data_IF_954447462299
#
_entry.id   IF_954447462299
#
_cell.length_a   1.000
_cell.length_b   1.000
_cell.length_c   1.000
_cell.angle_alpha   90.00
_cell.angle_beta   90.00
_cell.angle_gamma   90.00
#
_symmetry.space_group_name_H-M   'P 1'
#
loop_
_entity.id
_entity.type
_entity.pdbx_description
1 polymer ?
#
# COMPACT_ATOMS: atom_id res chain seq x y z
N UNK A 1 24.02 -15.42 10.19
CA UNK A 1 23.60 -13.98 10.24
C UNK A 1 22.23 -13.89 9.97
N UNK A 2 21.10 -13.57 11.33
CA UNK A 2 20.02 -14.23 11.52
C UNK A 2 19.02 -13.30 10.39
N UNK A 3 18.67 -13.97 9.57
CA UNK A 3 17.82 -13.54 8.60
C UNK A 3 16.39 -13.97 9.55
N UNK A 4 15.06 -13.05 9.91
CA UNK A 4 13.99 -13.90 9.84
C UNK A 4 13.06 -14.58 8.95
N UNK A 5 13.32 -15.92 9.78
CA UNK A 5 12.74 -16.86 8.75
C UNK A 5 11.43 -17.25 8.71
N UNK A 6 10.68 -18.21 8.09
CA UNK A 6 9.36 -18.44 8.05
C UNK A 6 8.63 -19.02 9.48
N UNK A 7 9.46 -19.66 10.45
CA UNK A 7 10.02 -20.14 11.58
C UNK A 7 9.15 -18.87 12.67
N UNK A 8 10.62 -18.09 12.33
CA UNK A 8 10.41 -16.59 12.93
C UNK A 8 9.58 -16.28 13.09
N UNK A 9 8.77 -15.92 11.80
CA UNK A 9 7.62 -15.13 11.93
C UNK A 9 6.19 -15.82 12.93
N UNK A 10 6.18 -17.64 12.13
CA UNK A 10 4.81 -18.07 12.87
C UNK A 10 4.89 -17.74 14.23
N UNK A 11 6.52 -18.17 15.20
CA UNK A 11 6.48 -18.24 16.55
C UNK A 11 6.04 -16.71 16.64
N UNK A 12 6.92 -15.67 15.87
CA UNK A 12 6.23 -14.00 16.66
C UNK A 12 4.78 -13.95 16.68
N UNK A 13 4.15 -14.62 15.33
CA UNK A 13 2.86 -13.92 15.55
C UNK A 13 2.05 -14.72 16.68
N UNK A 14 2.27 -16.08 17.14
CA UNK A 14 1.74 -16.74 18.04
C UNK A 14 2.08 -15.85 19.63
N UNK A 15 3.37 -15.71 19.54
CA UNK A 15 3.50 -14.88 20.89
C UNK A 15 2.83 -13.65 20.94
N UNK A 16 2.54 -13.15 19.31
CA UNK A 16 1.20 -12.01 20.17
C UNK A 16 0.21 -11.96 20.01
N UNK A 17 -0.14 -13.60 19.93
CA UNK A 17 -1.96 -14.16 20.02
C UNK A 17 -2.57 -14.03 18.93
N UNK A 18 -1.51 -14.88 17.55
CA UNK A 18 -2.29 -14.73 16.14
C UNK A 18 -2.23 -15.70 15.82
N UNK A 19 -2.96 -16.00 14.76
CA UNK A 19 -2.73 -17.40 13.91
C UNK A 19 -1.14 -17.13 13.34
N UNK A 20 -0.85 -18.55 13.40
CA UNK A 20 0.56 -18.83 12.47
C UNK A 20 0.27 -18.78 10.43
N UNK A 21 -0.83 -18.49 10.49
CA UNK A 21 -1.10 -18.37 8.95
C UNK A 21 -0.03 -17.05 8.32
N UNK A 22 1.17 -17.75 7.53
CA UNK A 22 1.71 -16.96 6.79
C UNK A 22 1.58 -16.31 5.43
N UNK A 23 0.13 -16.90 4.74
CA UNK A 23 -0.16 -16.52 3.92
C UNK A 23 -0.35 -15.21 3.29
N UNK A 24 -0.79 -14.55 4.21
CA UNK A 24 -1.07 -13.02 4.22
C UNK A 24 0.07 -11.88 4.59
N UNK A 25 1.16 -11.96 4.33
CA UNK A 25 2.54 -11.60 5.24
C UNK A 25 2.99 -10.57 3.65
N UNK A 26 3.51 -9.29 4.23
CA UNK A 26 4.08 -8.17 3.29
C UNK A 26 5.39 -8.37 4.32
N UNK A 27 6.23 -8.01 3.44
CA UNK A 27 7.82 -7.74 3.89
C UNK A 27 7.67 -5.55 3.24
N UNK A 28 8.43 -4.83 4.30
CA UNK A 28 7.77 -3.14 3.19
C UNK A 28 8.71 -2.85 4.34
N UNK A 29 8.97 -1.57 3.52
CA UNK A 29 9.53 -0.80 3.91
C UNK A 29 9.14 0.82 3.69
N UNK A 30 9.05 1.55 4.87
CA UNK A 30 8.43 2.98 4.70
C UNK A 30 9.32 3.81 3.81
N UNK A 31 8.46 4.38 2.87
CA UNK A 31 9.07 5.08 2.30
C UNK A 31 9.57 6.35 2.53
N UNK A 32 11.06 6.92 2.13
CA UNK A 32 11.42 8.06 2.93
C UNK A 32 10.93 9.59 2.44
N UNK A 33 10.51 9.37 1.02
CA UNK A 33 10.07 10.78 0.32
C UNK A 33 8.61 10.98 1.13
N UNK A 34 8.25 10.75 2.16
CA UNK A 34 7.58 11.28 3.29
C UNK A 34 7.56 11.34 4.93
N UNK A 35 8.84 10.56 5.23
CA UNK A 35 9.01 10.45 6.48
C UNK A 35 9.14 12.12 6.76
N UNK A 36 9.03 13.55 6.28
CA UNK A 36 9.23 14.79 6.35
C UNK A 36 7.68 15.19 6.51
N UNK A 37 6.35 14.87 5.97
CA UNK A 37 5.12 15.30 5.70
C UNK A 37 4.40 14.86 6.39
N UNK A 38 4.35 13.61 7.02
CA UNK A 38 3.25 13.16 7.63
C UNK A 38 3.65 13.51 9.47
N UNK A 39 3.38 15.24 9.63
CA UNK A 39 3.51 16.34 10.97
C UNK A 39 2.22 15.62 11.69
N UNK A 40 3.01 14.77 12.92
CA UNK A 40 1.86 13.70 14.24
C UNK A 40 2.58 12.73 14.84
N UNK A 41 1.91 12.40 15.65
CA UNK A 41 2.35 11.86 16.86
C UNK A 41 2.55 9.84 15.64
N UNK A 42 2.27 10.21 15.22
CA UNK A 42 2.18 8.84 13.85
C UNK A 42 3.50 8.44 13.31
N UNK A 43 4.61 9.76 12.83
CA UNK A 43 5.27 10.01 11.84
C UNK A 43 6.67 8.69 12.76
N UNK A 44 6.66 8.51 13.72
CA UNK A 44 7.72 7.26 14.31
C UNK A 44 7.34 6.26 13.95
N UNK A 45 5.59 5.83 13.70
CA UNK A 45 5.15 4.20 13.82
C UNK A 45 5.68 3.95 12.42
N UNK A 46 6.21 4.72 11.27
CA UNK A 46 6.06 4.67 9.92
C UNK A 46 7.51 4.80 9.32
N UNK A 47 8.11 4.74 10.36
CA UNK A 47 10.28 4.56 9.55
C UNK A 47 10.07 3.01 10.20
N UNK A 48 10.90 2.65 9.20
CA UNK A 48 12.23 1.76 9.41
C UNK A 48 11.08 0.41 8.37
N UNK A 49 11.89 -1.08 8.67
CA UNK A 49 11.46 -2.00 8.09
C UNK A 49 10.23 -2.80 9.09
N UNK A 50 9.36 -3.44 8.35
CA UNK A 50 8.06 -4.04 9.21
C UNK A 50 7.48 -5.52 8.18
N UNK A 51 7.36 -6.29 9.32
CA UNK A 51 7.06 -7.74 8.44
C UNK A 51 5.50 -7.57 8.94
N UNK A 52 4.59 -7.07 7.98
CA UNK A 52 3.03 -6.87 8.06
C UNK A 52 2.54 -8.07 7.43
N UNK A 53 1.42 -8.49 9.13
CA UNK A 53 -0.04 -9.64 8.85
C UNK A 53 -1.00 -8.79 8.53
N UNK A 54 -1.90 -9.69 7.59
CA UNK A 54 -3.26 -8.75 7.40
C UNK A 54 -4.17 -9.98 8.16
N UNK A 55 -4.44 -9.72 9.16
CA UNK A 55 -5.35 -10.38 9.91
C UNK A 55 -6.77 -9.50 9.46
N UNK A 56 -8.38 -10.90 9.76
CA UNK A 56 -9.53 -10.38 9.18
C UNK A 56 -10.10 -8.96 10.27
N UNK A 57 -9.33 -8.90 10.85
CA UNK A 57 -9.94 -7.65 12.36
C UNK A 57 -8.82 -6.13 11.66
N UNK A 58 -7.42 -6.51 11.23
CA UNK A 58 -6.92 -5.22 10.82
C UNK A 58 -5.33 -5.83 10.65
N UNK A 59 -4.53 -4.96 10.96
CA UNK A 59 -2.81 -5.22 10.51
C UNK A 59 -2.34 -5.23 11.54
N UNK A 60 -1.79 -6.29 11.57
CA UNK A 60 -0.81 -6.79 12.60
C UNK A 60 0.93 -6.33 12.11
N UNK A 61 1.75 -5.09 12.60
CA UNK A 61 2.94 -4.76 12.25
C UNK A 61 3.77 -5.43 13.37
N UNK A 62 4.62 -6.15 12.60
CA UNK A 62 6.00 -6.52 13.34
C UNK A 62 7.15 -6.02 12.89
N UNK A 63 8.00 -5.21 14.00
CA UNK A 63 9.20 -4.36 13.75
C UNK A 63 10.01 -5.15 13.73
N UNK A 64 11.22 -5.00 12.67
CA UNK A 64 12.58 -5.11 12.16
C UNK A 64 13.33 -3.97 12.03
N UNK A 65 14.76 -4.38 12.18
CA UNK A 65 15.80 -3.41 12.20
C UNK A 65 16.30 -3.67 10.41
N UNK A 66 17.49 -2.93 10.34
CA UNK A 66 18.03 -2.99 9.17
C UNK A 66 19.37 -4.25 8.74
N UNK A 67 19.51 -5.03 10.13
CA UNK A 67 19.78 -6.38 10.23
C UNK A 67 18.54 -7.86 9.98
N UNK A 68 17.33 -7.42 9.90
CA UNK A 68 16.31 -8.21 9.92
C UNK A 68 16.21 -9.03 11.65
N UNK A 69 16.45 -8.16 12.55
CA UNK A 69 16.37 -8.69 13.31
C UNK A 69 15.04 -8.04 14.40
N UNK A 70 14.38 -8.52 15.20
CA UNK A 70 13.16 -8.11 15.91
C UNK A 70 13.32 -6.89 16.80
N UNK A 71 12.85 -5.80 16.33
CA UNK A 71 13.11 -4.67 17.67
C UNK A 71 11.75 -4.26 18.44
N UNK A 72 11.03 -5.46 18.74
CA UNK A 72 10.01 -5.05 19.12
C UNK A 72 9.25 -3.25 19.19
N UNK A 73 8.99 -2.76 17.77
CA UNK A 73 8.17 -2.03 18.01
C UNK A 73 6.71 -2.72 16.62
N UNK A 74 6.77 -3.54 17.31
CA UNK A 74 4.83 -3.79 17.12
C UNK A 74 3.71 -3.45 17.32
N UNK A 75 2.73 -3.29 16.51
CA UNK A 75 1.87 -2.77 16.69
C UNK A 75 0.59 -3.09 15.71
N UNK A 76 -0.69 -3.55 16.03
CA UNK A 76 -1.78 -3.38 15.71
C UNK A 76 -2.22 -2.20 15.34
N UNK A 77 -2.91 -2.29 13.65
CA UNK A 77 -3.97 -1.07 13.64
C UNK A 77 -5.17 -1.67 12.88
N UNK A 78 -6.23 -1.52 14.16
CA UNK A 78 -7.76 -2.61 13.89
C UNK A 78 -8.33 -1.60 12.07
N UNK A 79 -8.81 -2.68 11.50
CA UNK A 79 -9.54 -2.83 10.28
C UNK A 79 -11.07 -1.37 10.67
N UNK A 80 -11.10 -0.91 11.69
CA UNK A 80 -12.16 0.16 11.71
C UNK A 80 -11.70 1.30 11.98
N UNK A 81 -9.88 1.25 12.01
CA UNK A 81 -9.43 3.23 12.14
C UNK A 81 -8.76 2.53 10.43
N UNK A 82 -8.67 2.36 9.25
CA UNK A 82 -8.45 2.00 8.10
C UNK A 82 -9.39 3.31 7.21
N UNK A 83 -9.33 4.14 6.73
CA UNK A 83 -10.12 4.98 6.09
C UNK A 83 -10.09 4.02 4.84
N UNK A 84 -8.41 3.95 4.19
CA UNK A 84 -8.10 3.64 2.77
C UNK A 84 -6.89 2.77 2.65
N UNK A 85 -6.51 1.42 2.00
CA UNK A 85 -5.89 0.60 1.58
C UNK A 85 -5.78 0.72 0.40
N UNK A 86 -4.31 0.31 -0.20
CA UNK A 86 -4.34 0.05 -1.56
C UNK A 86 -3.04 -0.65 -1.81
N UNK A 87 -2.91 -1.09 -2.43
CA UNK A 87 -1.47 -1.84 -3.21
C UNK A 87 -1.57 -1.07 -5.13
N UNK A 88 -0.23 -0.56 -5.16
CA UNK A 88 -0.12 0.27 -6.44
C UNK A 88 1.13 -0.77 -6.80
N UNK A 89 1.18 -1.54 -8.16
CA UNK A 89 2.42 -1.72 -9.23
C UNK A 89 3.31 -0.53 -9.09
N UNK A 90 4.89 -0.42 -8.70
CA UNK A 90 5.39 0.56 -8.95
C UNK A 90 6.63 -0.43 -9.41
N UNK A 91 7.27 0.17 -11.20
CA UNK A 91 8.40 -0.11 -11.37
C UNK A 91 9.49 1.02 -10.89
N UNK A 92 9.89 0.60 -10.16
CA UNK A 92 11.35 0.84 -9.23
C UNK A 92 12.52 0.77 -10.08
N UNK A 93 13.17 1.45 -10.38
CA UNK A 93 14.28 1.32 -11.49
C UNK A 93 15.81 2.43 -10.70
N UNK A 94 16.43 1.72 -9.98
CA UNK A 94 17.75 2.22 -9.52
C UNK A 94 18.36 1.38 -8.73
N UNK A 95 19.59 0.96 -8.36
CA UNK A 95 20.74 0.96 -7.43
C UNK A 95 20.26 -0.29 -6.18
N UNK A 96 19.39 -1.36 -6.31
CA UNK A 96 19.68 -2.49 -5.98
C UNK A 96 18.49 -3.50 -6.51
N UNK A 97 18.31 -4.08 -7.60
CA UNK A 97 18.00 -5.26 -7.92
C UNK A 97 16.35 -5.53 -7.27
N UNK A 98 15.26 -4.72 -7.90
CA UNK A 98 14.13 -5.22 -7.90
C UNK A 98 13.37 -4.62 -8.91
N UNK A 99 13.21 -5.38 -9.76
CA UNK A 99 12.00 -5.33 -10.50
C UNK A 99 10.99 -6.16 -10.51
N UNK A 100 10.38 -6.34 -9.26
CA UNK A 100 8.65 -6.72 -9.01
C UNK A 100 8.77 -6.06 -6.96
N UNK A 101 8.46 -4.62 -7.01
CA UNK A 101 8.08 -4.15 -6.03
C UNK A 101 6.36 -3.89 -6.16
N UNK A 102 5.96 -3.33 -4.89
CA UNK A 102 4.71 -2.74 -5.00
C UNK A 102 4.65 -1.85 -3.46
N UNK A 103 4.02 -0.98 -4.06
CA UNK A 103 3.20 0.22 -3.00
C UNK A 103 2.34 0.20 -2.19
N UNK A 104 2.38 0.24 -0.98
CA UNK A 104 0.94 -0.29 -0.07
C UNK A 104 1.23 1.30 0.63
N UNK A 105 -0.13 1.61 0.50
CA UNK A 105 -0.61 2.73 0.44
C UNK A 105 -1.87 2.44 1.77
N UNK A 106 -1.67 3.26 2.83
CA UNK A 106 -2.78 3.24 4.22
C UNK A 106 -2.90 4.42 4.69
N UNK A 107 -4.60 4.49 4.76
CA UNK A 107 -4.62 6.01 4.98
C UNK A 107 -5.59 5.99 6.35
N UNK A 108 -5.70 6.25 7.59
CA UNK A 108 -6.67 6.35 9.16
C UNK A 108 -7.49 6.54 8.69
N UNK A 109 -8.74 6.41 9.55
CA UNK A 109 -9.83 7.65 9.31
C UNK A 109 -9.19 8.79 10.57
N UNK A 110 -10.09 10.18 9.60
CA UNK A 110 -9.42 11.17 10.33
C UNK A 110 -8.39 11.76 9.86
N UNK A 111 -7.29 11.38 9.20
CA UNK A 111 -6.06 11.58 8.48
C UNK A 111 -6.61 12.52 6.96
N UNK A 112 -5.66 13.21 6.52
CA UNK A 112 -5.48 13.71 5.37
C UNK A 112 -4.22 12.94 5.04
N UNK A 113 -3.34 12.68 5.46
CA UNK A 113 -2.03 12.17 5.08
C UNK A 113 -1.99 9.96 4.83
N UNK A 114 -1.52 10.15 3.89
CA UNK A 114 -1.31 8.63 3.54
C UNK A 114 0.07 8.15 4.33
N UNK A 115 0.19 6.93 5.02
CA UNK A 115 1.88 5.88 4.95
C UNK A 115 1.65 5.65 3.38
N UNK A 116 3.17 5.18 3.15
CA UNK A 116 3.58 4.50 2.11
C UNK A 116 4.29 3.78 2.11
N UNK A 117 4.19 2.74 1.85
CA UNK A 117 5.49 1.45 1.94
C UNK A 117 5.71 0.68 0.62
N UNK A 118 7.03 0.59 0.44
CA UNK A 118 7.64 -0.10 -1.07
C UNK A 118 7.62 -1.53 -0.12
N UNK A 119 6.71 -2.44 -0.51
CA UNK A 119 5.96 -3.78 -0.61
C UNK A 119 7.25 -4.82 -1.44
N UNK A 120 7.72 -5.42 -1.01
CA UNK A 120 8.80 -6.15 -1.48
C UNK A 120 8.44 -7.41 -2.34
N UNK A 121 8.11 -7.83 -3.13
CA UNK A 121 7.63 -9.09 -3.40
C UNK A 121 8.32 -9.99 -3.70
N UNK A 122 9.61 -9.76 -4.07
CA UNK A 122 10.45 -10.98 -4.26
C UNK A 122 11.83 -10.53 -3.23
N UNK A 123 12.24 -11.76 -2.56
CA UNK A 123 13.77 -11.37 -1.87
C UNK A 123 14.28 -12.53 -1.58
N UNK A 124 15.91 -12.30 -1.93
CA UNK A 124 16.72 -13.98 -1.41
C UNK A 124 16.13 -14.50 -0.04
N UNK A 125 16.00 -15.46 -0.85
CA UNK A 125 15.42 -16.69 0.86
C UNK A 125 14.09 -16.38 0.92
N UNK A 126 12.71 -15.70 0.29
CA UNK A 126 11.83 -15.11 0.89
C UNK A 126 11.03 -15.36 -0.14
N UNK A 127 11.16 -16.49 -0.54
CA UNK A 127 9.64 -16.57 -1.63
C UNK A 127 8.61 -16.75 -1.66
N UNK A 128 8.15 -16.80 -0.19
CA UNK A 128 6.57 -16.99 0.65
C UNK A 128 5.74 -15.69 0.28
N UNK A 129 6.67 -14.80 0.12
CA UNK A 129 6.35 -13.46 -0.57
C UNK A 129 5.50 -13.06 -1.71
N UNK A 130 6.03 -13.71 -3.08
CA UNK A 130 5.27 -13.48 -3.89
C UNK A 130 4.13 -13.88 -4.22
N UNK A 131 3.48 -15.43 -3.35
CA UNK A 131 2.52 -15.86 -3.04
C UNK A 131 1.18 -15.11 -2.50
N UNK A 132 1.76 -14.34 -1.43
CA UNK A 132 1.18 -13.65 -0.22
C UNK A 132 0.03 -12.30 -1.06
N UNK A 133 0.80 -11.49 -2.03
CA UNK A 133 0.23 -10.45 -2.33
C UNK A 133 -0.99 -10.86 -2.97
N UNK A 134 -1.70 -11.62 -3.93
CA UNK A 134 -3.10 -12.01 -4.25
C UNK A 134 -4.32 -12.38 -2.60
N UNK A 135 -3.10 -12.93 -1.59
CA UNK A 135 -4.04 -13.23 -0.74
C UNK A 135 -4.49 -11.91 0.16
N UNK A 136 -3.65 -10.87 -0.05
CA UNK A 136 -3.55 -9.61 0.81
C UNK A 136 -4.74 -8.85 0.23
N UNK A 137 -4.64 -8.95 -1.14
CA UNK A 137 -5.57 -7.95 -2.22
C UNK A 137 -6.81 -8.60 -1.63
N UNK A 138 -7.31 -9.87 -1.77
CA UNK A 138 -8.15 -10.63 -1.20
C UNK A 138 -8.67 -10.09 0.54
N UNK A 139 -7.69 -10.50 1.09
CA UNK A 139 -8.26 -9.66 2.76
C UNK A 139 -7.83 -8.43 2.49
N UNK A 140 -7.80 -7.67 1.76
CA UNK A 140 -8.38 -6.19 2.26
C UNK A 140 -9.51 -5.70 2.05
N UNK A 141 -10.44 -6.63 0.46
CA UNK A 141 -11.07 -6.29 0.45
C UNK A 141 -12.71 -6.42 1.33
N UNK A 142 -12.17 -7.31 2.19
CA UNK A 142 -12.57 -7.78 3.40
C UNK A 142 -13.32 -6.74 4.48
N UNK A 143 -12.33 -6.23 5.01
CA UNK A 143 -12.42 -4.96 5.82
C UNK A 143 -13.57 -4.51 5.24
N UNK A 144 -14.14 -3.81 6.91
CA UNK A 144 -14.96 -2.76 6.85
C UNK A 144 -15.05 -1.43 5.77
N UNK A 145 -15.37 -2.00 4.74
CA UNK A 145 -15.16 -0.68 3.39
C UNK A 145 -15.22 0.85 3.98
N UNK A 146 -14.20 1.29 3.42
CA UNK A 146 -13.87 1.80 2.26
C UNK A 146 -15.41 1.83 1.15
N UNK A 147 -16.66 2.18 1.98
CA UNK A 147 -17.67 1.88 1.45
C UNK A 147 -18.39 2.54 2.33
N UNK A 148 -18.60 4.14 2.53
CA UNK A 148 -19.09 4.93 2.88
C UNK A 148 -18.49 6.34 2.76
N UNK A 149 -18.07 6.37 1.40
CA UNK A 149 -17.75 7.99 1.47
C UNK A 149 -18.56 7.94 -0.23
N UNK A 150 -19.64 7.56 -0.40
CA UNK A 150 -20.36 8.26 -1.63
C UNK A 150 -21.59 9.10 -0.99
N UNK A 151 -21.18 9.75 -0.33
CA UNK A 151 -22.37 10.95 -0.02
C UNK A 151 -21.31 12.60 -0.27
N UNK A 152 -22.09 12.69 -1.43
CA UNK A 152 -21.58 14.30 -2.11
C UNK A 152 -21.25 15.15 -1.13
N UNK A 153 -20.52 15.44 -1.40
CA UNK A 153 -20.11 17.31 -1.72
C UNK A 153 -18.76 17.16 -2.62
N UNK A 154 -19.01 18.24 -3.21
CA UNK A 154 -17.96 19.46 -3.83
C UNK A 154 -17.41 19.58 -3.34
N UNK A 155 -15.90 20.40 -3.18
CA UNK A 155 -15.01 21.42 -3.19
C UNK A 155 -13.40 20.53 -3.36
N UNK A 156 -13.15 20.87 -4.71
CA UNK A 156 -11.60 20.97 -5.06
C UNK A 156 -10.78 19.69 -5.16
N UNK A 157 -10.92 19.50 -6.38
CA UNK A 157 -10.02 18.54 -6.91
C UNK A 157 -9.38 19.37 -7.50
N UNK A 158 -7.75 18.76 -7.39
CA UNK A 158 -6.71 18.42 -8.21
C UNK A 158 -6.57 17.43 -8.72
N UNK A 159 -7.96 17.57 -9.74
CA UNK A 159 -7.81 16.08 -11.12
C UNK A 159 -6.49 16.31 -11.64
N UNK A 160 -5.77 14.79 -11.68
CA UNK A 160 -4.32 14.99 -12.09
C UNK A 160 -5.12 14.58 -14.15
N UNK A 161 -3.71 15.50 -14.78
CA UNK A 161 -4.04 15.27 -16.12
C UNK A 161 -4.23 13.91 -16.34
N UNK A 162 -3.79 12.95 -16.20
CA UNK A 162 -3.72 11.59 -16.20
C UNK A 162 -5.08 11.05 -16.00
N UNK A 163 -5.63 11.47 -14.53
CA UNK A 163 -7.08 11.15 -14.45
C UNK A 163 -8.19 10.96 -15.65
N UNK A 164 -8.04 12.67 -15.59
CA UNK A 164 -8.73 12.69 -16.89
C UNK A 164 -8.49 12.99 -17.87
N UNK A 165 -7.19 12.10 -18.60
CA UNK A 165 -6.92 11.34 -20.25
C UNK A 165 -7.37 9.94 -20.04
N UNK A 166 -7.42 9.35 -18.52
CA UNK A 166 -8.05 7.84 -18.35
C UNK A 166 -9.60 8.00 -18.58
N UNK A 167 -10.81 9.26 -18.08
CA UNK A 167 -11.66 8.87 -18.37
C UNK A 167 -12.32 9.36 -19.70
N UNK A 168 -11.64 10.27 -20.82
CA UNK A 168 -11.83 10.24 -22.02
C UNK A 168 -11.41 9.19 -23.26
N UNK A 169 -10.41 8.29 -22.44
CA UNK A 169 -10.23 7.39 -23.30
C UNK A 169 -11.37 6.21 -22.93
N UNK A 170 -12.31 6.01 -21.93
CA UNK A 170 -13.40 5.42 -21.27
C UNK A 170 -14.44 5.77 -22.32
N UNK A 171 -14.41 6.90 -22.21
CA UNK A 171 -15.62 7.79 -22.89
C UNK A 171 -15.51 7.63 -24.87
N UNK A 172 -14.42 7.33 -25.40
CA UNK A 172 -13.85 7.11 -26.76
C UNK A 172 -14.22 5.38 -26.76
N UNK A 173 -13.90 4.81 -25.98
CA UNK A 173 -14.26 3.21 -25.72
C UNK A 173 -15.60 2.91 -25.76
N UNK A 174 -16.35 3.68 -25.17
CA UNK A 174 -17.80 3.42 -25.37
C UNK A 174 -18.47 4.14 -26.32
N UNK A 175 -18.17 4.82 -27.36
CA UNK A 175 -18.55 5.38 -28.34
C UNK A 175 -19.36 6.61 -28.09
N UNK A 176 -19.22 7.09 -26.95
CA UNK A 176 -19.57 8.40 -26.44
C UNK A 176 -18.94 9.45 -26.98
N UNK A 177 -17.87 9.52 -27.49
CA UNK A 177 -17.14 10.81 -28.32
C UNK A 177 -16.41 9.98 -29.35
N UNK A 178 -16.32 11.15 -30.05
CA UNK A 178 -15.45 10.63 -31.40
C UNK A 178 -14.09 10.48 -30.87
N UNK A 179 -13.13 10.16 -31.90
CA UNK A 179 -11.76 10.30 -32.03
C UNK A 179 -11.15 11.59 -32.05
N UNK A 180 -11.58 12.50 -32.80
CA UNK A 180 -11.16 13.83 -32.83
C UNK A 180 -11.33 14.56 -31.70
N UNK A 181 -13.10 14.23 -31.21
CA UNK A 181 -13.16 14.83 -29.76
C UNK A 181 -12.06 14.60 -28.72
N UNK A 182 -11.33 13.68 -28.56
CA UNK A 182 -10.58 12.47 -27.71
C UNK A 182 -9.43 13.13 -28.09
N UNK A 183 -9.24 13.09 -29.06
CA UNK A 183 -7.38 13.63 -29.81
C UNK A 183 -7.12 15.62 -29.28
N UNK A 184 -8.32 16.48 -29.45
CA UNK A 184 -8.00 17.82 -29.05
C UNK A 184 -8.59 17.91 -27.96
N UNK A 185 -8.87 16.93 -26.93
CA UNK A 185 -9.30 17.04 -24.85
C UNK A 185 -8.05 17.18 -24.97
N UNK A 186 -7.18 15.40 -25.43
CA UNK A 186 -5.52 15.00 -24.88
C UNK A 186 -4.86 16.47 -24.81
N UNK A 187 -4.86 17.01 -26.34
CA UNK A 187 -3.75 18.12 -26.87
C UNK A 187 -4.01 19.02 -25.85
N UNK A 188 -5.39 19.46 -25.60
CA UNK A 188 -5.58 20.53 -24.33
C UNK A 188 -4.60 20.34 -22.93
N UNK A 189 -4.83 18.87 -22.78
CA UNK A 189 -4.62 18.21 -20.96
C UNK A 189 -3.20 18.35 -20.98
N UNK A 190 -2.47 18.07 -22.26
CA UNK A 190 -1.16 18.13 -22.49
C UNK A 190 -0.12 19.08 -22.12
N UNK A 191 -0.49 20.49 -22.80
CA UNK A 191 -0.41 21.69 -22.86
C UNK A 191 0.08 21.72 -21.17
N UNK A 192 -0.94 21.74 -20.49
CA UNK A 192 -0.72 21.93 -18.78
C UNK A 192 0.47 21.12 -18.41
N UNK A 193 0.89 20.49 -18.65
CA UNK A 193 2.31 19.86 -17.73
C UNK A 193 3.78 20.06 -18.30
#
# INVERSE_FOLDING_TARGET
MSNVTVEDIKAKKKALGYSEDISRIAYVEASTKMNELVLGAYGALFKGLHILSFEDNGILFMGINALNNWNESDFFLPASEIQSISFRKKYIFGLRLFFNAHELVITKKGETSSARYICYTTMLGKSFLSDSIPNIEKTILSYPKLAEVQTNQNSGSFESNLDKLSKLKKLLDSDAITQEEFDEKKKELLKNI
#
